data_IF_177656763190
#
_entry.id   IF_177656763190
#
_cell.length_a   1.000
_cell.length_b   1.000
_cell.length_c   1.000
_cell.angle_alpha   90.00
_cell.angle_beta   90.00
_cell.angle_gamma   90.00
#
_symmetry.space_group_name_H-M   'P 1'
#
loop_
_entity.id
_entity.type
_entity.pdbx_description
1 polymer ?
#
# COMPACT_ATOMS: atom_id res chain seq x y z
N UNK A 1 4.20 -10.51 -27.34
CA UNK A 1 4.73 -9.84 -26.35
C UNK A 1 5.60 -10.49 -25.56
N UNK A 2 6.74 -10.42 -25.68
CA UNK A 2 8.03 -11.32 -24.75
C UNK A 2 8.21 -10.91 -23.73
N UNK A 3 8.23 -11.61 -22.45
CA UNK A 3 8.60 -10.91 -20.92
C UNK A 3 10.13 -11.08 -21.23
N UNK A 4 10.69 -9.98 -20.83
CA UNK A 4 12.06 -9.88 -21.13
C UNK A 4 12.61 -10.34 -19.56
N UNK A 5 13.69 -11.68 -19.63
CA UNK A 5 14.06 -11.93 -18.27
C UNK A 5 14.79 -11.51 -17.81
N UNK A 6 14.74 -10.90 -16.34
CA UNK A 6 15.40 -10.09 -15.92
C UNK A 6 16.73 -10.56 -15.32
N UNK A 7 17.51 -9.73 -15.78
CA UNK A 7 19.35 -9.28 -15.90
C UNK A 7 19.75 -9.78 -14.08
N UNK A 8 20.48 -10.54 -14.45
CA UNK A 8 21.00 -10.95 -12.96
C UNK A 8 22.35 -10.75 -12.74
N UNK A 9 22.59 -9.68 -11.61
CA UNK A 9 23.48 -8.83 -11.89
C UNK A 9 24.53 -10.06 -10.32
N UNK A 10 25.99 -10.13 -10.32
CA UNK A 10 26.57 -10.76 -9.11
C UNK A 10 27.52 -9.89 -8.65
N UNK A 11 28.09 -9.96 -7.16
CA UNK A 11 28.83 -8.97 -6.81
C UNK A 11 29.93 -9.83 -5.55
N UNK A 12 30.86 -9.80 -5.52
CA UNK A 12 32.15 -10.66 -4.66
C UNK A 12 32.87 -9.64 -4.10
N UNK A 13 33.09 -9.64 -3.03
CA UNK A 13 34.32 -8.60 -2.17
C UNK A 13 35.61 -9.11 -2.11
N UNK A 14 36.32 -8.53 -2.08
CA UNK A 14 37.81 -8.97 -2.51
C UNK A 14 38.95 -7.72 -1.33
N UNK A 15 39.66 -8.81 -0.63
CA UNK A 15 40.88 -8.16 0.50
C UNK A 15 41.69 -8.42 -0.45
N UNK A 16 42.74 -7.44 0.06
CA UNK A 16 43.95 -7.61 -0.54
C UNK A 16 45.28 -6.62 0.62
N UNK A 17 46.33 -7.32 0.84
CA UNK A 17 47.42 -6.70 1.55
C UNK A 17 48.68 -6.38 0.27
N UNK A 18 48.01 -6.51 -1.17
CA UNK A 18 49.15 -5.84 -1.94
C UNK A 18 50.70 -7.33 -2.46
N UNK A 19 50.06 -8.72 -1.22
CA UNK A 19 50.97 -9.65 -1.76
C UNK A 19 49.92 -10.35 -1.73
N UNK A 20 48.95 -10.78 -1.28
CA UNK A 20 47.45 -11.70 -1.40
C UNK A 20 46.31 -11.04 -1.71
N UNK A 21 45.33 -11.58 -2.38
CA UNK A 21 43.95 -11.32 -2.33
C UNK A 21 42.71 -12.70 -2.27
N UNK A 22 42.34 -11.88 -0.97
CA UNK A 22 41.36 -13.31 -1.01
C UNK A 22 39.99 -12.83 -0.95
N UNK A 23 39.14 -13.16 -2.45
CA UNK A 23 37.39 -13.34 -2.34
C UNK A 23 36.85 -13.56 -1.43
N UNK A 24 35.94 -13.09 -0.91
CA UNK A 24 34.70 -13.32 -0.17
C UNK A 24 34.03 -14.79 -0.92
N UNK A 25 33.63 -15.82 0.17
CA UNK A 25 33.11 -16.99 0.30
C UNK A 25 31.39 -16.61 -0.54
N UNK A 26 30.99 -15.78 0.06
CA UNK A 26 29.63 -15.27 -0.43
C UNK A 26 29.57 -14.40 -1.71
N UNK A 27 28.77 -14.70 -2.60
CA UNK A 27 28.58 -13.94 -3.64
C UNK A 27 27.22 -12.96 -3.45
N UNK A 28 26.62 -11.95 -3.80
CA UNK A 28 25.72 -11.26 -3.55
C UNK A 28 25.10 -11.14 -4.76
N UNK A 29 23.87 -11.53 -5.29
CA UNK A 29 22.92 -11.29 -6.26
C UNK A 29 21.73 -10.63 -6.30
N UNK A 30 21.74 -9.71 -7.09
CA UNK A 30 20.34 -8.96 -7.24
C UNK A 30 19.99 -9.38 -9.11
N UNK A 31 18.81 -8.86 -9.03
CA UNK A 31 18.03 -9.08 -10.41
C UNK A 31 17.93 -7.27 -10.59
N UNK A 32 17.98 -6.89 -11.94
CA UNK A 32 17.95 -5.80 -12.27
C UNK A 32 16.23 -5.80 -13.05
N UNK A 33 14.98 -5.78 -12.57
CA UNK A 33 14.30 -5.81 -13.64
C UNK A 33 13.71 -4.42 -14.40
N UNK A 34 13.95 -4.31 -15.84
CA UNK A 34 13.70 -3.15 -16.37
C UNK A 34 12.22 -2.44 -16.00
N UNK A 35 12.16 -0.75 -15.91
CA UNK A 35 11.25 -0.46 -15.32
C UNK A 35 10.43 -0.47 -15.92
N UNK A 36 8.79 -1.34 -15.72
CA UNK A 36 7.89 -0.93 -16.58
C UNK A 36 7.26 0.23 -16.01
N UNK A 37 7.19 1.41 -16.86
CA UNK A 37 6.38 2.94 -16.94
C UNK A 37 6.98 3.05 -15.39
N UNK A 38 8.01 4.16 -15.34
CA UNK A 38 7.97 4.77 -14.10
C UNK A 38 6.80 5.51 -13.56
N UNK A 39 5.93 5.50 -13.32
CA UNK A 39 5.21 5.98 -11.92
C UNK A 39 5.78 6.46 -11.00
N UNK A 40 6.34 8.19 -11.72
CA UNK A 40 6.75 8.55 -10.55
C UNK A 40 6.03 9.18 -9.66
N UNK A 41 5.78 8.19 -8.50
CA UNK A 41 5.13 8.70 -7.57
C UNK A 41 5.46 9.33 -7.08
N UNK A 42 5.30 11.03 -7.02
CA UNK A 42 5.83 11.96 -6.04
C UNK A 42 4.64 11.52 -4.79
N UNK A 43 5.03 11.14 -4.27
CA UNK A 43 4.55 10.10 -2.54
C UNK A 43 3.65 11.56 -1.56
N UNK A 44 4.50 12.46 -1.32
CA UNK A 44 4.22 13.49 -1.41
C UNK A 44 3.45 14.65 -2.03
N UNK A 45 2.80 14.43 -3.04
CA UNK A 45 1.86 15.17 -4.00
C UNK A 45 0.98 14.47 -4.92
N UNK A 46 0.27 13.64 -4.55
CA UNK A 46 -0.43 12.82 -5.17
C UNK A 46 -1.30 13.41 -6.23
N UNK A 47 -1.30 12.61 -7.54
CA UNK A 47 -2.27 13.91 -8.82
C UNK A 47 -3.52 13.52 -8.45
N UNK A 48 -4.33 12.64 -7.31
CA UNK A 48 -5.57 11.83 -8.14
C UNK A 48 -6.24 11.56 -6.71
N UNK A 49 -7.27 12.11 -6.58
CA UNK A 49 -8.08 11.33 -5.50
C UNK A 49 -7.76 9.89 -5.58
N UNK A 50 -7.51 8.82 -4.45
CA UNK A 50 -7.55 7.20 -5.26
C UNK A 50 -7.69 6.40 -3.57
N UNK A 51 -9.00 5.92 -3.55
CA UNK A 51 -8.78 5.26 -2.08
C UNK A 51 -8.10 3.70 -2.86
N UNK A 52 -6.69 2.63 -1.62
CA UNK A 52 -6.35 2.01 -2.27
C UNK A 52 -7.32 0.39 -1.64
N UNK A 53 -6.44 -0.67 -2.13
CA UNK A 53 -7.21 -1.87 -1.31
C UNK A 53 -6.74 -1.98 -0.02
N UNK A 54 -7.26 -2.13 0.95
CA UNK A 54 -7.08 -2.67 2.11
C UNK A 54 -5.56 -3.44 2.37
N UNK A 55 -5.06 -3.57 3.03
CA UNK A 55 -3.78 -4.48 3.38
C UNK A 55 -3.40 -4.57 5.08
N UNK A 56 -3.18 -6.28 4.75
CA UNK A 56 -3.98 -7.56 3.95
C UNK A 56 -5.31 -7.71 3.82
N UNK A 57 -5.75 -7.97 2.70
CA UNK A 57 -7.25 -8.68 2.54
C UNK A 57 -6.93 -9.65 2.03
N UNK A 58 -7.70 -11.07 2.29
CA UNK A 58 -7.97 -11.39 4.00
C UNK A 58 -7.61 -10.59 5.20
N UNK A 59 -8.48 -10.32 6.20
CA UNK A 59 -7.44 -9.66 7.28
C UNK A 59 -8.02 -10.30 8.89
N UNK A 60 -7.38 -10.75 9.69
CA UNK A 60 -7.28 -10.92 11.23
C UNK A 60 -6.66 -9.84 11.94
N UNK A 61 -7.15 -9.44 13.03
CA UNK A 61 -8.30 -8.78 13.06
C UNK A 61 -8.23 -7.18 12.12
N UNK A 62 -6.93 -6.97 12.48
CA UNK A 62 -6.49 -5.24 12.05
C UNK A 62 -5.88 -5.64 10.32
N UNK A 63 -6.49 -4.37 9.23
CA UNK A 63 -5.93 -4.24 8.57
C UNK A 63 -5.83 -2.48 8.29
N UNK A 64 -5.05 -1.83 7.25
CA UNK A 64 -4.48 -0.41 6.80
C UNK A 64 -5.74 -0.38 5.77
N UNK A 65 -6.03 0.99 5.45
CA UNK A 65 -6.56 1.19 4.41
C UNK A 65 -6.28 2.78 4.21
N UNK A 66 -4.95 2.40 3.07
CA UNK A 66 -4.86 3.91 2.02
C UNK A 66 -5.27 4.55 1.48
N UNK A 67 -5.24 6.42 1.13
CA UNK A 67 -5.93 6.90 0.39
C UNK A 67 -5.32 8.00 0.16
N UNK A 68 -4.97 9.18 -1.19
CA UNK A 68 -4.55 9.99 -1.29
C UNK A 68 -5.40 11.06 -1.85
N UNK A 69 -5.09 12.67 -1.52
CA UNK A 69 -5.59 13.03 -1.53
C UNK A 69 -4.76 14.45 -2.44
N UNK A 70 -5.20 14.86 -3.88
CA UNK A 70 -4.88 15.93 -4.49
C UNK A 70 -4.51 17.41 -4.13
N UNK A 71 -5.99 17.47 -3.42
CA UNK A 71 -5.99 19.30 -2.96
C UNK A 71 -6.70 18.72 -1.47
N UNK A 72 -6.52 19.97 -0.70
CA UNK A 72 -7.22 20.26 0.68
C UNK A 72 -9.17 19.94 0.56
N UNK A 73 -9.74 18.62 1.06
CA UNK A 73 -11.07 18.32 0.74
C UNK A 73 -11.47 17.47 2.17
N UNK A 74 -12.73 18.07 2.20
CA UNK A 74 -13.24 17.93 3.45
C UNK A 74 -13.54 15.96 3.01
N UNK A 75 -13.03 15.50 3.98
CA UNK A 75 -13.34 13.44 3.83
C UNK A 75 -13.80 13.10 5.09
N UNK A 76 -14.51 12.07 4.41
CA UNK A 76 -14.62 10.82 5.66
C UNK A 76 -14.48 9.60 4.85
N UNK A 77 -13.88 8.86 5.60
CA UNK A 77 -13.86 7.31 5.63
C UNK A 77 -14.71 6.54 6.73
N UNK A 78 -15.51 5.33 6.21
CA UNK A 78 -16.41 5.16 6.64
C UNK A 78 -16.54 3.63 6.43
N UNK A 79 -16.96 2.82 7.80
CA UNK A 79 -16.52 1.60 7.25
C UNK A 79 -18.23 0.71 7.61
N UNK A 80 -19.05 0.04 6.82
CA UNK A 80 -20.17 -0.46 6.53
C UNK A 80 -20.42 -2.00 6.62
N UNK A 81 -21.78 -2.48 7.26
CA UNK A 81 -21.53 -3.89 7.18
C UNK A 81 -22.27 -4.33 5.85
N UNK A 82 -22.56 -5.61 5.60
CA UNK A 82 -23.02 -6.21 4.46
C UNK A 82 -24.50 -5.55 3.97
N UNK A 83 -25.51 -5.38 4.96
CA UNK A 83 -26.67 -4.57 4.78
C UNK A 83 -26.66 -2.94 4.89
N UNK A 84 -25.21 -2.14 4.64
CA UNK A 84 -24.97 -0.87 4.71
C UNK A 84 -25.13 -0.33 6.01
N UNK A 85 -25.17 -0.76 6.76
CA UNK A 85 -24.86 -0.28 8.09
C UNK A 85 -23.98 0.39 8.40
N UNK A 86 -23.83 1.62 9.05
CA UNK A 86 -22.19 2.37 9.20
C UNK A 86 -21.93 1.70 10.80
N UNK A 87 -20.51 0.87 10.56
CA UNK A 87 -20.37 0.39 11.72
C UNK A 87 -18.76 1.14 12.28
N UNK A 88 -18.24 2.16 11.85
CA UNK A 88 -17.15 2.56 12.25
C UNK A 88 -16.92 3.37 10.90
N UNK A 89 -16.00 5.03 12.19
CA UNK A 89 -15.75 5.94 11.09
C UNK A 89 -14.54 6.02 11.58
N UNK A 90 -13.84 6.23 10.22
CA UNK A 90 -12.13 6.02 10.40
C UNK A 90 -11.52 7.49 10.45
N UNK A 91 -11.62 8.00 9.44
CA UNK A 91 -12.03 9.73 9.76
C UNK A 91 -13.05 10.59 9.34
N UNK A 92 -13.41 11.65 9.82
CA UNK A 92 -14.33 12.63 9.63
C UNK A 92 -13.45 14.05 9.48
N UNK A 93 -13.19 14.90 8.81
CA UNK A 93 -12.91 16.38 8.95
C UNK A 93 -12.38 16.55 8.00
N UNK A 94 -11.54 18.08 7.55
CA UNK A 94 -10.94 18.15 6.35
C UNK A 94 -9.42 18.06 6.56
N UNK A 95 -8.89 17.47 5.45
CA UNK A 95 -7.48 16.95 4.94
C UNK A 95 -6.94 17.94 4.33
N UNK A 96 -5.62 18.15 4.53
CA UNK A 96 -4.54 18.56 3.27
C UNK A 96 -4.56 17.74 2.45
N UNK A 97 -3.84 18.47 0.69
CA UNK A 97 -3.46 17.18 0.35
C UNK A 97 -2.31 16.67 0.65
N UNK A 98 -2.30 14.95 0.55
CA UNK A 98 -1.23 14.21 0.77
C UNK A 98 -2.03 13.26 1.05
N UNK A 99 -0.65 11.76 1.49
CA UNK A 99 -1.01 10.39 1.63
C UNK A 99 -1.72 10.18 2.66
N UNK A 100 -2.00 9.46 2.79
CA UNK A 100 -3.16 8.81 4.32
C UNK A 100 -3.03 7.07 4.45
N UNK A 101 -2.66 7.07 5.54
CA UNK A 101 -3.08 5.50 6.26
C UNK A 101 -3.72 5.20 7.24
N UNK A 102 -5.23 5.04 7.65
CA UNK A 102 -6.08 4.87 8.39
C UNK A 102 -5.94 3.16 9.30
N UNK A 103 -6.03 2.80 10.11
CA UNK A 103 -5.77 1.44 10.63
C UNK A 103 -7.16 1.15 11.09
N UNK A 104 -7.60 0.29 11.13
CA UNK A 104 -9.55 -0.40 11.31
C UNK A 104 -8.70 -1.82 11.93
N UNK A 105 -8.91 -1.63 13.18
CA UNK A 105 -9.05 -2.97 14.37
C UNK A 105 -10.34 -3.35 14.49
N UNK A 106 -10.90 -4.51 13.83
CA UNK A 106 -12.08 -5.28 14.00
C UNK A 106 -12.36 -6.42 14.45
N UNK A 107 -11.85 -6.70 15.78
CA UNK A 107 -11.34 -7.19 17.00
C UNK A 107 -12.72 -7.41 17.49
N UNK A 108 -13.62 -6.55 17.47
CA UNK A 108 -15.44 -6.84 18.01
C UNK A 108 -16.05 -7.23 16.95
N UNK A 109 -15.80 -7.13 15.78
CA UNK A 109 -16.69 -7.87 14.57
C UNK A 109 -16.80 -8.62 14.48
N UNK A 110 -17.76 -9.36 13.20
CA UNK A 110 -17.85 -10.86 13.36
C UNK A 110 -17.17 -11.05 11.94
N UNK A 111 -16.94 -12.37 11.69
CA UNK A 111 -16.37 -12.37 10.28
C UNK A 111 -16.94 -12.57 9.20
N UNK A 112 -16.91 -11.86 7.98
CA UNK A 112 -17.56 -11.56 7.08
C UNK A 112 -17.17 -10.46 6.07
N UNK A 113 -18.04 -10.08 5.01
CA UNK A 113 -17.78 -9.31 4.15
C UNK A 113 -18.17 -7.54 4.72
N UNK A 114 -17.62 -6.40 4.57
CA UNK A 114 -17.76 -5.45 5.08
C UNK A 114 -17.10 -4.43 3.46
N UNK A 115 -17.72 -3.37 3.80
CA UNK A 115 -17.36 -2.46 3.12
C UNK A 115 -16.70 -0.81 3.51
N UNK A 116 -15.86 -0.55 2.89
CA UNK A 116 -15.35 0.83 3.47
C UNK A 116 -15.43 1.55 2.00
N UNK A 117 -15.81 3.30 2.65
CA UNK A 117 -15.99 4.26 1.80
C UNK A 117 -15.45 5.59 1.73
N UNK A 118 -14.52 6.04 1.20
CA UNK A 118 -14.14 7.21 0.77
C UNK A 118 -14.56 8.22 0.02
N UNK A 119 -15.47 9.56 1.46
CA UNK A 119 -15.87 10.45 0.20
C UNK A 119 -14.87 11.81 0.59
N UNK A 120 -14.36 12.22 -0.44
CA UNK A 120 -13.45 13.60 -0.38
C UNK A 120 -14.09 14.46 -1.04
N UNK A 121 -14.56 15.40 -0.37
CA UNK A 121 -15.44 16.43 -1.47
C UNK A 121 -16.56 15.95 -2.87
N UNK A 122 -16.23 16.13 -4.02
CA UNK A 122 -17.53 15.12 -5.18
C UNK A 122 -16.56 13.66 -5.20
N UNK A 123 -15.63 13.50 -4.81
CA UNK A 123 -14.95 11.68 -5.14
C UNK A 123 -15.16 11.31 -4.23
N UNK A 124 -16.33 9.88 -4.32
CA UNK A 124 -17.02 8.66 -3.98
C UNK A 124 -16.12 7.76 -4.18
N UNK A 125 -15.54 6.90 -3.47
CA UNK A 125 -15.54 5.30 -3.76
C UNK A 125 -15.72 4.47 -2.82
N UNK A 126 -16.02 3.19 -2.90
CA UNK A 126 -16.36 1.74 -2.25
C UNK A 126 -15.44 0.87 -2.35
N UNK A 127 -15.02 0.25 -1.78
CA UNK A 127 -14.31 -0.86 -1.49
C UNK A 127 -14.56 -2.03 -0.76
N UNK A 128 -14.58 -3.03 -1.05
CA UNK A 128 -14.88 -4.38 -0.62
C UNK A 128 -13.81 -5.27 0.38
N UNK A 129 -13.99 -5.31 1.77
CA UNK A 129 -12.93 -5.74 2.30
C UNK A 129 -13.49 -7.19 2.97
N UNK A 130 -12.63 -8.17 3.16
CA UNK A 130 -13.41 -9.81 3.78
C UNK A 130 -12.19 -9.85 5.44
N UNK A 131 -13.19 -9.89 6.18
CA UNK A 131 -12.57 -9.75 7.93
C UNK A 131 -12.76 -11.81 8.12
N UNK A 132 -11.69 -11.94 8.33
CA UNK A 132 -11.34 -13.72 9.09
C UNK A 132 -10.99 -14.02 10.26
N UNK A 133 -11.82 -14.45 11.05
CA UNK A 133 -11.08 -14.95 12.20
C UNK A 133 -10.58 -16.06 12.35
#
# INVERSE_FOLDING_TARGET
>A
MDLLEPDLYSWTVNVTDGIFTVASQDTFKFYITPPTSVVSSDINNPREFKLYQNYPNPFNPVTRITFTLPEKSPVTLKIYDALGREVAVLVSGELPAGRYTEVWDARNFPSGVYFYRLQAGKFSQTKKLLLVK
#
